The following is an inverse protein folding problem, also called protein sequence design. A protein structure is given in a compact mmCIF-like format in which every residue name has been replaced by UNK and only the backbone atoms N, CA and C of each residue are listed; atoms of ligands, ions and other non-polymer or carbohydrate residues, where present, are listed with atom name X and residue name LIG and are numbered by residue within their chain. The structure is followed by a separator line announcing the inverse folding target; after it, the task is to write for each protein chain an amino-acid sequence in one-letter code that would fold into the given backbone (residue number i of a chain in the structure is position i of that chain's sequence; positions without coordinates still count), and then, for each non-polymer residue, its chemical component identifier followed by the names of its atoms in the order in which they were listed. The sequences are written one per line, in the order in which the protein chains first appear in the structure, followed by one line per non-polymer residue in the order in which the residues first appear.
data_IF_637911302024
#
_entry.id   IF_637911302024
#
_cell.length_a   1.000
_cell.length_b   1.000
_cell.length_c   1.000
_cell.angle_alpha   90.00
_cell.angle_beta   90.00
_cell.angle_gamma   90.00
#
_symmetry.space_group_name_H-M   'P 1'
#
loop_
_entity.id
_entity.type
_entity.pdbx_description
1 polymer ?
#
# COMPACT_ATOMS: atom_id res chain seq x y z
N UNK A 1 30.71 11.74 4.01
CA UNK A 1 29.94 11.88 5.34
C UNK A 1 29.01 10.66 4.82
N UNK A 2 28.47 9.99 4.48
CA UNK A 2 27.64 8.79 4.21
C UNK A 2 26.80 7.65 5.06
N UNK A 3 28.41 7.15 5.66
CA UNK A 3 28.01 5.91 6.38
C UNK A 3 27.04 6.27 7.70
N UNK A 4 26.81 7.21 8.46
CA UNK A 4 26.39 7.92 9.60
C UNK A 4 24.78 7.59 9.53
N UNK A 5 24.32 8.38 8.27
CA UNK A 5 22.93 8.27 7.87
C UNK A 5 22.76 7.07 7.69
N UNK A 6 22.71 6.29 6.69
CA UNK A 6 22.23 4.79 6.75
C UNK A 6 22.16 4.04 7.58
N UNK A 7 22.98 3.58 8.55
CA UNK A 7 23.54 3.45 9.68
C UNK A 7 22.32 3.29 10.66
N UNK A 8 21.76 4.69 10.94
CA UNK A 8 20.44 5.19 11.54
C UNK A 8 19.38 4.21 11.14
N UNK A 9 18.92 4.41 9.97
CA UNK A 9 18.04 4.47 9.26
C UNK A 9 17.65 2.39 9.12
N UNK A 10 18.94 1.65 9.19
CA UNK A 10 18.52 0.45 9.23
C UNK A 10 18.60 0.16 10.42
N UNK A 11 19.22 0.93 11.86
CA UNK A 11 18.49 0.43 12.96
C UNK A 11 17.49 0.38 13.45
N UNK A 12 16.66 1.25 12.52
CA UNK A 12 15.15 1.81 12.76
C UNK A 12 14.08 0.46 12.19
N UNK A 13 14.70 0.26 10.57
CA UNK A 13 14.25 -0.90 10.25
C UNK A 13 14.18 -1.82 10.71
N UNK A 14 15.56 -2.37 11.51
CA UNK A 14 15.68 -3.48 12.26
C UNK A 14 14.71 -3.44 13.55
N UNK A 15 15.03 -2.73 14.31
CA UNK A 15 13.78 -2.75 15.46
C UNK A 15 12.08 -3.08 14.51
N UNK A 16 12.19 -2.00 13.81
CA UNK A 16 10.82 -2.36 13.34
C UNK A 16 10.14 -3.67 13.20
N UNK A 17 10.73 -4.34 12.43
CA UNK A 17 10.63 -5.64 12.12
C UNK A 17 11.08 -6.73 13.20
N UNK A 18 11.64 -6.17 14.40
CA UNK A 18 12.26 -6.96 15.81
C UNK A 18 13.29 -7.81 15.24
N UNK A 19 14.06 -7.66 14.49
CA UNK A 19 15.26 -8.15 14.20
C UNK A 19 16.28 -7.95 14.97
N UNK A 20 17.41 -8.06 15.17
CA UNK A 20 18.79 -7.79 15.58
C UNK A 20 19.30 -6.36 15.47
N UNK A 21 19.39 -5.18 16.15
CA UNK A 21 19.23 -4.07 15.50
C UNK A 21 20.93 -3.59 15.68
N UNK A 22 21.30 -3.75 14.29
CA UNK A 22 23.33 -3.27 14.61
C UNK A 22 23.85 -2.43 14.06
N UNK A 23 22.65 -2.03 12.63
CA UNK A 23 23.09 -1.07 11.69
C UNK A 23 24.30 -1.39 10.62
N UNK A 24 23.99 -2.89 10.57
CA UNK A 24 24.89 -3.34 9.87
C UNK A 24 23.89 -4.26 8.79
N UNK A 25 24.12 -4.44 7.74
CA UNK A 25 23.38 -5.36 6.57
C UNK A 25 23.96 -6.92 6.80
N UNK A 26 23.41 -7.56 7.97
CA UNK A 26 23.52 -8.54 8.31
C UNK A 26 22.76 -9.80 7.27
N UNK A 27 22.89 -10.71 7.20
CA UNK A 27 22.48 -12.30 6.59
C UNK A 27 20.68 -11.54 6.73
N UNK A 28 20.48 -11.39 7.81
CA UNK A 28 18.82 -11.41 8.43
C UNK A 28 17.83 -10.91 7.75
N UNK A 29 18.62 -9.69 8.06
CA UNK A 29 17.94 -7.77 7.14
C UNK A 29 18.37 -7.92 5.86
N UNK A 30 19.43 -8.46 4.83
CA UNK A 30 18.94 -8.74 3.73
C UNK A 30 18.09 -9.78 3.34
N UNK A 31 17.81 -10.90 3.72
CA UNK A 31 17.17 -11.76 3.65
C UNK A 31 15.57 -11.11 3.61
N UNK A 32 15.28 -10.32 4.88
CA UNK A 32 14.04 -9.93 4.76
C UNK A 32 13.76 -8.59 4.00
N UNK A 33 14.70 -7.81 3.64
CA UNK A 33 14.77 -6.59 2.45
C UNK A 33 14.46 -7.22 1.17
N UNK A 34 15.32 -8.20 1.07
CA UNK A 34 14.94 -9.13 -0.25
C UNK A 34 13.35 -10.10 -0.45
N UNK A 35 12.56 -10.13 0.29
CA UNK A 35 10.96 -10.47 0.18
C UNK A 35 10.53 -9.43 -0.36
N UNK A 36 9.14 -10.00 -1.40
CA UNK A 36 8.73 -9.05 -1.91
C UNK A 36 7.45 -7.98 -0.89
N UNK A 37 7.46 -7.06 -0.56
CA UNK A 37 6.86 -6.44 0.32
C UNK A 37 5.29 -5.94 -0.02
N UNK A 38 4.09 -5.61 0.28
CA UNK A 38 3.48 -4.69 -0.06
C UNK A 38 4.56 -3.17 -0.41
N UNK A 39 4.04 -2.01 -1.32
CA UNK A 39 4.69 -0.52 -1.61
C UNK A 39 4.20 0.30 -0.47
N UNK A 40 3.10 -0.09 0.36
CA UNK A 40 2.75 0.90 1.21
C UNK A 40 4.09 1.00 2.35
N UNK A 41 4.32 2.03 2.61
CA UNK A 41 5.55 2.47 3.88
C UNK A 41 4.89 2.29 5.05
N UNK A 42 6.34 1.42 5.62
CA UNK A 42 5.90 0.76 6.83
C UNK A 42 5.49 2.11 8.25
N UNK A 43 6.42 3.08 7.86
CA UNK A 43 6.65 4.43 9.11
C UNK A 43 5.36 5.21 8.77
N UNK A 44 4.03 4.51 8.93
CA UNK A 44 2.90 5.94 8.62
C UNK A 44 3.55 7.27 9.40
N UNK A 45 3.48 6.97 10.48
CA UNK A 45 3.92 8.23 12.16
C UNK A 45 4.33 9.56 10.93
N UNK A 46 5.93 8.98 10.39
CA UNK A 46 6.63 9.92 10.09
C UNK A 46 5.92 10.65 8.34
N UNK A 47 4.86 10.38 7.85
CA UNK A 47 4.21 11.16 6.89
C UNK A 47 2.83 11.42 7.23
N UNK A 48 2.51 12.45 6.55
CA UNK A 48 1.16 13.03 7.09
C UNK A 48 -0.11 12.18 6.19
N UNK A 49 -0.57 11.56 7.01
CA UNK A 49 -1.73 10.57 6.50
C UNK A 49 -2.86 11.69 5.86
N UNK A 50 -3.78 11.45 4.62
CA UNK A 50 -4.10 12.27 4.35
C UNK A 50 -5.32 12.89 5.36
N UNK A 51 -4.87 14.21 5.56
CA UNK A 51 -5.78 15.27 5.82
C UNK A 51 -5.94 15.56 7.28
N UNK A 52 -5.09 14.93 7.56
CA UNK A 52 -5.08 14.79 9.38
C UNK A 52 -6.11 14.24 10.13
N UNK A 53 -6.98 13.82 9.30
CA UNK A 53 -8.13 12.77 10.33
C UNK A 53 -7.31 10.90 10.69
N UNK A 54 -7.50 10.72 11.31
CA UNK A 54 -7.40 9.39 11.27
C UNK A 54 -8.39 8.85 10.41
N UNK A 55 -7.63 7.62 9.58
CA UNK A 55 -8.19 7.16 8.54
C UNK A 55 -9.47 6.31 8.50
N UNK A 56 -10.12 6.16 9.56
CA UNK A 56 -11.28 5.85 9.90
C UNK A 56 -13.06 6.37 9.33
N UNK A 57 -12.73 5.53 8.17
CA UNK A 57 -14.40 5.91 7.95
C UNK A 57 -15.60 5.54 9.01
N UNK A 58 -16.74 6.37 9.42
CA UNK A 58 -17.63 6.84 9.91
C UNK A 58 -18.68 6.22 8.86
N UNK A 59 -18.38 5.44 7.54
CA UNK A 59 -19.61 4.88 6.60
C UNK A 59 -19.39 3.30 6.76
N UNK A 60 -19.80 2.82 7.26
CA UNK A 60 -20.02 0.99 7.61
C UNK A 60 -20.42 0.45 5.35
N UNK A 61 -21.09 0.87 4.84
CA UNK A 61 -21.34 0.21 3.10
C UNK A 61 -20.34 1.24 2.28
N UNK A 62 -19.20 0.41 1.83
CA UNK A 62 -18.03 0.50 1.05
C UNK A 62 -18.23 0.27 -0.48
N UNK A 63 -18.68 0.86 -1.03
CA UNK A 63 -18.80 0.68 -2.85
C UNK A 63 -17.20 0.43 -3.04
N UNK A 64 -16.99 -0.40 -4.48
CA UNK A 64 -15.77 -0.34 -4.77
C UNK A 64 -15.96 -0.99 -5.89
N UNK A 65 -14.94 -0.73 -6.87
CA UNK A 65 -14.73 -0.95 -8.06
C UNK A 65 -13.12 -1.68 -8.60
N UNK A 66 -13.45 -3.03 -9.58
CA UNK A 66 -12.09 -3.21 -10.41
C UNK A 66 -12.39 -2.27 -11.87
N UNK A 67 -11.33 -1.40 -12.02
CA UNK A 67 -10.94 -0.42 -13.48
C UNK A 67 -10.46 -1.49 -14.47
N UNK A 68 -10.75 -1.73 -15.56
CA UNK A 68 -10.08 -2.16 -17.08
C UNK A 68 -9.75 -3.72 -16.68
N UNK A 69 -10.52 -4.76 -15.75
CA UNK A 69 -11.12 -5.67 -15.81
C UNK A 69 -12.13 -6.55 -14.76
N UNK A 70 -12.82 -7.50 -14.95
CA UNK A 70 -13.71 -8.11 -14.09
C UNK A 70 -13.41 -9.52 -13.59
N UNK A 71 -12.48 -9.87 -13.95
CA UNK A 71 -12.01 -10.91 -14.06
C UNK A 71 -11.73 -12.00 -12.65
N UNK A 72 -11.56 -10.36 -12.11
CA UNK A 72 -11.10 -11.21 -10.48
C UNK A 72 -11.95 -10.40 -9.41
N UNK A 73 -13.27 -10.00 -9.99
CA UNK A 73 -14.16 -9.70 -8.94
C UNK A 73 -14.54 -10.35 -7.72
N UNK A 74 -14.65 -11.48 -8.20
CA UNK A 74 -15.03 -12.73 -7.51
C UNK A 74 -13.67 -13.01 -6.33
N UNK A 75 -12.60 -13.03 -6.86
CA UNK A 75 -11.38 -12.79 -5.82
C UNK A 75 -11.15 -11.65 -4.77
N UNK A 76 -11.76 -10.58 -5.08
CA UNK A 76 -11.82 -9.22 -4.72
C UNK A 76 -13.02 -9.05 -3.61
N UNK A 77 -14.28 -9.87 -3.92
CA UNK A 77 -15.09 -9.78 -3.16
C UNK A 77 -15.26 -10.68 -2.00
N UNK A 78 -14.28 -11.58 -2.49
CA UNK A 78 -13.82 -12.79 -1.04
C UNK A 78 -13.06 -12.56 -0.18
N UNK A 79 -12.04 -11.74 -0.81
CA UNK A 79 -11.01 -11.08 -0.14
C UNK A 79 -11.86 -9.66 1.54
N UNK A 80 -12.22 -9.04 0.46
CA UNK A 80 -13.52 -7.90 1.39
C UNK A 80 -14.18 -9.14 2.42
N UNK A 81 -14.78 -9.85 2.22
CA UNK A 81 -15.34 -10.89 2.93
C UNK A 81 -14.87 -11.81 4.26
N UNK A 82 -13.65 -12.33 3.60
CA UNK A 82 -13.30 -13.54 4.57
C UNK A 82 -12.64 -12.36 5.59
N UNK A 83 -11.45 -10.89 4.92
CA UNK A 83 -10.58 -10.23 5.89
C UNK A 83 -11.58 -9.58 6.61
N UNK A 84 -12.51 -8.45 5.98
CA UNK A 84 -13.38 -7.57 6.57
C UNK A 84 -14.96 -7.82 6.93
N UNK A 85 -15.60 -7.69 6.48
CA UNK A 85 -17.08 -8.10 6.34
C UNK A 85 -17.08 -9.16 7.53
N UNK A 86 -16.29 -10.03 7.91
CA UNK A 86 -16.73 -11.13 8.43
C UNK A 86 -16.30 -10.85 9.83
N UNK A 87 -15.59 -10.00 10.42
CA UNK A 87 -14.94 -9.07 11.59
C UNK A 87 -15.48 -8.19 12.01
N UNK A 88 -15.96 -7.28 11.05
CA UNK A 88 -16.61 -5.91 11.46
C UNK A 88 -17.86 -5.73 10.85
N UNK A 89 -19.10 -4.51 11.10
CA UNK A 89 -19.92 -4.28 10.37
C UNK A 89 -19.74 -3.51 8.72
N UNK A 90 -18.46 -3.62 8.31
CA UNK A 90 -18.85 -3.43 7.11
C UNK A 90 -19.26 -3.77 5.80
N UNK A 91 -19.46 -3.67 4.95
CA UNK A 91 -19.80 -3.96 4.07
C UNK A 91 -19.78 -3.73 2.31
N UNK A 92 -19.20 -4.32 1.76
CA UNK A 92 -18.73 -4.40 0.13
C UNK A 92 -19.68 -4.71 -0.58
N UNK A 93 -19.41 -3.50 -1.87
CA UNK A 93 -20.46 -3.83 -3.19
C UNK A 93 -20.02 -3.18 -4.57
N UNK A 94 -20.21 -4.12 -5.32
CA UNK A 94 -19.50 -2.99 -6.75
C UNK A 94 -20.41 -1.57 -6.99
N UNK A 95 -19.94 -1.17 -7.29
CA UNK A 95 -20.39 0.23 -7.54
C UNK A 95 -20.08 1.25 -8.68
N UNK A 96 -20.52 0.94 -9.68
CA UNK A 96 -20.15 1.84 -11.33
C UNK A 96 -19.57 2.93 -11.32
N UNK A 97 -20.74 3.86 -10.44
CA UNK A 97 -20.15 5.69 -10.02
C UNK A 97 -19.99 6.16 -8.99
N UNK A 98 -18.96 6.75 -8.78
CA UNK A 98 -18.14 7.67 -7.96
C UNK A 98 -17.89 6.18 -6.46
N UNK A 99 -17.12 5.31 -7.11
CA UNK A 99 -16.33 4.24 -5.73
C UNK A 99 -15.51 4.43 -4.77
N UNK A 100 -15.79 4.43 -3.74
CA UNK A 100 -15.04 4.82 -2.70
C UNK A 100 -13.69 4.11 -2.94
N UNK A 101 -13.51 2.97 -2.98
CA UNK A 101 -12.39 2.13 -3.44
C UNK A 101 -12.04 2.01 -4.92
N UNK A 102 -11.36 2.30 -5.48
CA UNK A 102 -10.70 2.01 -6.73
C UNK A 102 -9.53 0.98 -7.15
N UNK A 103 -10.26 0.01 -7.93
CA UNK A 103 -8.61 -0.76 -7.98
C UNK A 103 -8.35 -1.24 -9.58
N UNK A 104 -7.07 -1.19 -9.61
CA UNK A 104 -6.58 -1.39 -11.29
C UNK A 104 -5.18 -2.25 -10.65
N UNK A 105 -5.35 -3.00 -12.09
CA UNK A 105 -3.71 -3.37 -12.32
C UNK A 105 -3.08 -1.97 -13.30
N UNK A 106 -1.62 -2.03 -12.82
CA UNK A 106 -1.06 -1.26 -13.86
C UNK A 106 0.71 -1.88 -13.43
N UNK A 107 1.48 -1.33 -14.22
CA UNK A 107 3.02 -1.62 -14.35
C UNK A 107 3.69 -0.05 -14.60
N UNK A 108 5.08 -0.48 -14.42
CA UNK A 108 5.84 0.82 -14.56
C UNK A 108 5.36 2.27 -14.31
N UNK A 109 4.79 2.94 -15.10
CA UNK A 109 4.27 4.52 -14.92
C UNK A 109 2.44 4.01 -14.35
N UNK A 110 1.99 3.85 -13.41
CA UNK A 110 1.01 4.06 -13.14
C UNK A 110 0.17 5.57 -13.35
N UNK A 111 -0.74 5.92 -13.96
CA UNK A 111 -1.47 7.28 -14.04
C UNK A 111 -2.29 7.05 -12.60
N UNK A 112 -1.60 8.14 -11.77
CA UNK A 112 -2.60 8.69 -10.61
C UNK A 112 -3.89 9.15 -11.25
N UNK A 113 -5.13 8.49 -10.68
CA UNK A 113 -6.20 8.32 -11.33
C UNK A 113 -6.90 10.14 -10.59
N UNK A 114 -6.29 10.67 -9.64
CA UNK A 114 -6.53 12.00 -8.65
C UNK A 114 -5.56 12.97 -9.16
N UNK A 115 -5.17 13.09 -9.79
CA UNK A 115 -4.35 14.72 -10.01
C UNK A 115 -5.19 15.44 -10.25
N UNK A 116 -5.80 16.61 -9.49
CA UNK A 116 -7.01 17.80 -9.68
C UNK A 116 -5.86 18.41 -10.53
N UNK A 117 -4.59 18.49 -10.85
CA UNK A 117 -3.80 19.67 -11.60
C UNK A 117 -3.30 19.37 -12.64
N UNK A 118 -3.95 18.41 -13.63
CA UNK A 118 -3.23 18.05 -15.02
C UNK A 118 -1.75 17.79 -15.21
N UNK A 119 -0.96 17.50 -13.81
CA UNK A 119 0.06 16.75 -13.72
C UNK A 119 0.28 15.30 -13.74
N UNK A 120 0.34 15.04 -14.62
CA UNK A 120 0.95 13.58 -14.58
C UNK A 120 1.92 13.18 -14.05
N UNK A 121 2.28 13.29 -12.73
CA UNK A 121 3.06 12.53 -11.47
C UNK A 121 3.17 10.99 -11.59
N UNK A 122 3.52 10.45 -12.59
CA UNK A 122 3.99 9.12 -12.95
C UNK A 122 4.05 8.45 -12.07
N UNK A 123 3.80 7.23 -11.34
CA UNK A 123 4.31 6.93 -9.78
C UNK A 123 4.84 5.17 -10.41
N UNK A 124 5.84 5.76 -10.21
CA UNK A 124 6.65 4.44 -10.65
C UNK A 124 7.17 2.99 -9.96
N UNK A 125 6.18 1.96 -10.42
CA UNK A 125 6.15 0.51 -9.82
C UNK A 125 7.69 0.26 -10.40
N UNK A 126 8.54 -0.53 -9.18
CA UNK A 126 9.46 -0.85 -9.95
C UNK A 126 9.85 -2.23 -10.01
N UNK A 127 9.19 -2.61 -11.24
CA UNK A 127 8.86 -3.71 -12.00
C UNK A 127 8.90 -5.57 -11.16
N UNK A 128 9.12 -6.38 -12.27
CA UNK A 128 8.66 -7.50 -11.55
C UNK A 128 9.86 -8.12 -9.82
N UNK A 129 8.75 -8.45 -9.52
CA UNK A 129 10.20 -8.83 -8.16
C UNK A 129 10.09 -7.93 -6.85
N UNK A 130 9.84 -6.46 -7.19
CA UNK A 130 9.68 -5.61 -5.79
C UNK A 130 8.43 -5.81 -4.82
N UNK A 131 7.56 -4.99 -5.31
CA UNK A 131 6.55 -4.67 -4.70
C UNK A 131 5.36 -5.53 -5.55
N UNK A 132 4.66 -5.90 -4.95
CA UNK A 132 3.13 -6.70 -5.23
C UNK A 132 1.83 -5.91 -5.44
N UNK A 133 1.74 -4.65 -4.44
CA UNK A 133 0.67 -3.85 -4.63
C UNK A 133 0.87 -3.05 -4.19
N UNK A 134 0.43 -1.58 -3.75
CA UNK A 134 0.50 -0.17 -2.92
C UNK A 134 -0.88 0.39 -3.04
N UNK A 135 -1.02 1.65 -2.36
CA UNK A 135 -2.20 2.78 -2.19
C UNK A 135 -1.91 3.66 -3.34
N UNK A 136 -2.27 3.78 -4.38
CA UNK A 136 -2.05 4.88 -5.21
C UNK A 136 -2.57 6.06 -4.78
N UNK A 137 -2.35 7.51 -4.85
CA UNK A 137 -2.65 8.64 -4.38
C UNK A 137 -3.55 9.64 -5.16
#
# INVERSE_FOLDING_TARGET
MMKRCFCATLIEFQDYFRIHATGTLADKTIKLMSKRPCGVRDFPQKFVLYNGKDGKRNKTQIGWKFVFSDKDDKIIAKAFSDKWSRHTNLTFYVKERKPVIVISYGAYDHPNYYSSHGKMDGYQICGPGTHLSERLR
#
